data_IF_872018205703
#
_entry.id   IF_872018205703
#
_cell.length_a   1.000
_cell.length_b   1.000
_cell.length_c   1.000
_cell.angle_alpha   90.00
_cell.angle_beta   90.00
_cell.angle_gamma   90.00
#
_symmetry.space_group_name_H-M   'P 1'
#
loop_
_entity.id
_entity.type
_entity.pdbx_description
1 polymer ?
#
# COMPACT_ATOMS: atom_id res chain seq x y z
N UNK A 1 -8.73 -19.18 -57.02
CA UNK A 1 -7.48 -18.83 -56.48
C UNK A 1 -7.35 -17.70 -55.68
N UNK A 2 -8.15 -17.11 -56.16
CA UNK A 2 -7.36 -15.15 -55.17
C UNK A 2 -8.44 -15.54 -53.49
N UNK A 3 -9.21 -16.56 -53.47
CA UNK A 3 -9.77 -16.63 -51.95
C UNK A 3 -9.29 -17.63 -51.29
N UNK A 4 -8.75 -18.74 -51.82
CA UNK A 4 -7.67 -19.77 -51.25
C UNK A 4 -6.09 -19.08 -50.75
N UNK A 5 -5.91 -17.72 -51.40
CA UNK A 5 -4.93 -17.03 -51.03
C UNK A 5 -4.63 -16.16 -49.91
N UNK A 6 -6.10 -15.75 -50.30
CA UNK A 6 -6.68 -14.84 -48.90
C UNK A 6 -6.47 -15.43 -47.55
N UNK A 7 -7.33 -16.65 -47.83
CA UNK A 7 -7.48 -17.49 -46.64
C UNK A 7 -6.26 -17.92 -46.23
N UNK A 8 -5.41 -18.60 -46.66
CA UNK A 8 -3.65 -19.23 -46.48
C UNK A 8 -3.44 -17.93 -46.14
N UNK A 9 -3.60 -16.72 -46.28
CA UNK A 9 -2.82 -15.36 -45.94
C UNK A 9 -2.86 -15.08 -44.36
N UNK A 10 -4.47 -14.89 -44.30
CA UNK A 10 -5.10 -14.82 -43.12
C UNK A 10 -5.01 -15.94 -41.77
N UNK A 11 -4.62 -17.20 -42.17
CA UNK A 11 -3.96 -18.50 -41.46
C UNK A 11 -3.02 -18.58 -40.89
N UNK A 12 -1.72 -18.21 -42.02
CA UNK A 12 -0.60 -17.33 -42.05
C UNK A 12 -0.47 -16.17 -40.54
N UNK A 13 -1.13 -15.16 -40.71
CA UNK A 13 -0.70 -14.64 -39.83
C UNK A 13 -1.76 -14.75 -38.54
N UNK A 14 -2.19 -15.42 -38.17
CA UNK A 14 -2.62 -16.54 -36.93
C UNK A 14 -1.44 -17.14 -36.23
N UNK A 15 -0.71 -17.52 -37.82
CA UNK A 15 0.19 -18.48 -37.00
C UNK A 15 1.51 -17.23 -36.07
N UNK A 16 1.74 -16.51 -36.88
CA UNK A 16 2.90 -15.65 -36.85
C UNK A 16 2.57 -15.47 -35.01
N UNK A 17 2.89 -16.20 -34.05
CA UNK A 17 2.85 -15.68 -32.43
C UNK A 17 3.78 -14.08 -32.84
N UNK A 18 3.29 -13.16 -31.65
CA UNK A 18 4.41 -12.16 -31.43
C UNK A 18 5.69 -12.75 -30.88
N UNK A 19 6.18 -13.69 -31.30
CA UNK A 19 7.52 -14.38 -30.72
C UNK A 19 8.69 -13.46 -30.79
N UNK A 20 8.79 -11.74 -31.37
CA UNK A 20 9.37 -11.21 -31.00
C UNK A 20 9.58 -10.36 -29.74
N UNK A 21 9.51 -11.43 -28.51
CA UNK A 21 9.65 -11.08 -27.25
C UNK A 21 10.50 -11.94 -26.53
N UNK A 22 11.34 -10.87 -26.90
CA UNK A 22 12.89 -11.21 -25.23
C UNK A 22 13.58 -12.69 -25.54
N UNK A 23 14.84 -12.31 -26.43
CA UNK A 23 15.84 -12.46 -26.82
C UNK A 23 16.86 -12.59 -25.20
N UNK A 24 16.46 -12.14 -24.64
CA UNK A 24 17.15 -11.67 -23.03
C UNK A 24 16.87 -13.22 -21.87
N UNK A 25 17.49 -13.67 -21.46
CA UNK A 25 17.37 -14.59 -20.25
C UNK A 25 16.46 -14.37 -19.24
N UNK A 26 15.69 -15.44 -18.69
CA UNK A 26 14.46 -15.05 -17.62
C UNK A 26 14.98 -13.82 -16.84
N UNK A 27 13.87 -13.19 -16.58
CA UNK A 27 14.51 -11.87 -15.40
C UNK A 27 14.71 -12.78 -13.75
N UNK A 28 15.80 -12.27 -13.12
CA UNK A 28 16.22 -13.06 -11.90
C UNK A 28 14.94 -12.28 -10.98
N UNK A 29 14.24 -11.00 -11.52
CA UNK A 29 13.51 -10.28 -10.44
C UNK A 29 12.32 -9.71 -10.79
N UNK A 30 11.46 -9.35 -10.23
CA UNK A 30 9.99 -8.89 -10.22
C UNK A 30 10.01 -7.73 -9.84
N UNK A 31 9.38 -6.55 -9.93
CA UNK A 31 8.42 -5.89 -9.42
C UNK A 31 7.56 -5.33 -9.82
N UNK A 32 6.40 -5.77 -8.95
CA UNK A 32 5.10 -4.95 -9.18
C UNK A 32 4.61 -3.74 -8.65
N UNK A 33 3.96 -2.73 -9.15
CA UNK A 33 4.27 -0.97 -9.06
C UNK A 33 2.29 -0.99 -9.20
N UNK A 34 1.23 -1.16 -7.82
CA UNK A 34 0.60 -0.89 -7.95
C UNK A 34 0.26 0.95 -7.51
N UNK A 35 -0.63 1.33 -8.92
CA UNK A 35 -1.12 3.01 -8.65
C UNK A 35 -2.29 2.90 -8.48
N UNK A 36 -3.45 3.43 -7.31
CA UNK A 36 -4.36 3.27 -7.20
C UNK A 36 -4.81 4.21 -8.12
N UNK A 37 -6.19 4.45 -8.79
CA UNK A 37 -6.90 5.27 -9.63
C UNK A 37 -5.98 5.63 -10.51
N UNK A 38 -4.65 4.96 -10.98
CA UNK A 38 -4.07 5.68 -12.58
C UNK A 38 -4.88 5.45 -13.40
N UNK A 39 -5.44 6.19 -13.95
CA UNK A 39 -5.88 5.93 -15.43
C UNK A 39 -5.19 6.25 -16.46
N UNK A 40 -5.99 4.57 -17.11
CA UNK A 40 -5.04 5.31 -18.49
C UNK A 40 -4.95 6.27 -19.43
N UNK A 41 -6.18 6.69 -19.72
CA UNK A 41 -6.60 8.24 -20.69
C UNK A 41 -5.57 9.34 -20.05
N UNK A 42 -5.38 9.23 -18.73
CA UNK A 42 -4.86 10.57 -17.97
C UNK A 42 -3.24 10.24 -18.04
N UNK A 43 -2.59 8.74 -17.97
CA UNK A 43 -1.09 8.75 -18.39
C UNK A 43 -1.11 8.55 -19.93
N UNK A 44 -1.74 8.42 -20.84
CA UNK A 44 -1.66 8.90 -22.40
C UNK A 44 -1.44 9.96 -22.60
N UNK A 45 -2.26 11.31 -21.66
CA UNK A 45 -2.35 12.23 -21.91
C UNK A 45 -0.81 13.07 -21.59
N UNK A 46 -0.33 12.63 -20.15
CA UNK A 46 0.82 13.24 -19.71
C UNK A 46 1.99 12.48 -20.98
N UNK A 47 2.13 11.30 -21.41
CA UNK A 47 3.24 10.68 -22.37
C UNK A 47 2.85 10.81 -23.66
N UNK A 48 1.99 11.67 -24.07
CA UNK A 48 1.87 12.18 -25.49
C UNK A 48 2.22 13.71 -25.60
N UNK A 49 2.72 14.66 -24.05
CA UNK A 49 2.34 15.89 -24.03
C UNK A 49 1.01 16.53 -24.66
N UNK A 50 -0.07 16.28 -24.35
CA UNK A 50 -1.32 16.52 -24.39
C UNK A 50 -2.15 17.10 -23.03
N UNK A 51 -1.41 16.74 -21.57
CA UNK A 51 -1.87 17.32 -20.68
C UNK A 51 -1.89 18.61 -20.40
N UNK A 52 -2.74 18.83 -19.68
CA UNK A 52 -2.91 20.50 -19.57
C UNK A 52 -1.76 21.01 -18.22
N UNK A 53 -1.86 19.50 -17.72
CA UNK A 53 -1.16 19.93 -16.11
C UNK A 53 0.30 19.60 -16.62
N UNK A 54 0.99 20.04 -15.90
CA UNK A 54 2.91 20.49 -15.84
C UNK A 54 3.41 19.54 -14.94
N UNK A 55 3.33 18.34 -15.50
CA UNK A 55 3.69 17.42 -14.81
C UNK A 55 4.87 16.14 -15.38
N UNK A 56 5.67 16.17 -14.95
CA UNK A 56 7.24 15.49 -15.80
C UNK A 56 6.55 13.96 -14.96
N UNK A 57 6.79 13.00 -16.17
CA UNK A 57 6.85 11.86 -14.98
C UNK A 57 8.42 10.86 -15.72
N UNK A 58 9.18 10.73 -15.64
CA UNK A 58 10.59 10.37 -16.20
C UNK A 58 10.20 9.08 -16.50
N UNK A 59 9.92 8.38 -15.03
CA UNK A 59 9.77 6.89 -14.77
C UNK A 59 9.15 6.10 -15.65
N UNK A 60 7.90 6.59 -16.25
CA UNK A 60 6.54 6.10 -17.00
C UNK A 60 7.02 6.57 -18.92
N UNK A 61 7.94 8.00 -18.69
CA UNK A 61 8.91 7.93 -19.77
C UNK A 61 9.87 7.29 -20.24
N UNK A 62 10.54 6.53 -19.94
CA UNK A 62 11.71 5.80 -19.94
C UNK A 62 10.89 4.43 -20.02
N UNK A 63 10.06 3.49 -19.35
CA UNK A 63 9.13 2.32 -19.51
C UNK A 63 7.99 2.68 -21.26
N UNK A 64 7.51 3.74 -21.26
CA UNK A 64 7.50 4.05 -22.90
C UNK A 64 7.99 4.34 -23.92
N UNK A 65 9.38 4.46 -23.70
CA UNK A 65 10.50 4.81 -24.54
C UNK A 65 10.99 2.82 -24.58
N UNK A 66 11.51 1.99 -23.65
CA UNK A 66 12.08 1.46 -23.51
C UNK A 66 11.15 -0.40 -23.26
N UNK A 67 10.06 -0.21 -23.09
CA UNK A 67 9.10 -1.44 -22.39
C UNK A 67 8.27 -1.00 -23.64
N UNK A 68 6.91 -2.00 -22.85
CA UNK A 68 5.70 -2.14 -23.40
C UNK A 68 4.60 -1.56 -22.44
N UNK A 69 3.79 -1.19 -23.33
CA UNK A 69 3.07 -0.12 -22.29
C UNK A 69 1.12 -0.64 -22.85
N UNK A 70 0.40 -1.22 -22.70
CA UNK A 70 -1.01 -1.50 -22.87
C UNK A 70 -1.71 -0.20 -23.24
N UNK A 71 -2.71 -0.21 -24.17
CA UNK A 71 -3.71 1.07 -24.45
C UNK A 71 -4.48 1.23 -23.37
N UNK A 72 -4.35 0.11 -22.21
CA UNK A 72 -5.12 0.63 -21.23
C UNK A 72 -5.61 -1.36 -20.40
N UNK A 73 -5.74 -1.37 -18.90
CA UNK A 73 -6.42 -2.69 -18.33
C UNK A 73 -7.81 -2.99 -17.99
N UNK A 74 -8.71 -3.42 -18.48
CA UNK A 74 -9.81 -3.71 -18.57
C UNK A 74 -9.81 -4.32 -16.73
N UNK A 75 -10.54 -3.27 -15.73
CA UNK A 75 -10.75 -3.82 -14.54
C UNK A 75 -11.90 -4.61 -13.88
N UNK A 76 -11.65 -5.33 -13.25
CA UNK A 76 -12.83 -6.37 -12.74
C UNK A 76 -13.64 -5.14 -11.99
N UNK A 77 -15.35 -5.97 -12.57
CA UNK A 77 -16.67 -5.26 -11.80
C UNK A 77 -16.76 -5.59 -10.25
N UNK A 78 -17.29 -4.99 -9.56
CA UNK A 78 -17.09 -3.84 -9.50
C UNK A 78 -15.77 -2.98 -9.29
N UNK A 79 -15.58 -1.76 -10.09
CA UNK A 79 -14.45 -1.04 -10.12
C UNK A 79 -14.01 -0.32 -8.84
N UNK A 80 -13.43 -0.74 -8.05
CA UNK A 80 -13.10 -0.72 -6.48
C UNK A 80 -11.60 -1.48 -6.10
N UNK A 81 -11.29 -0.45 -5.60
CA UNK A 81 -9.72 -0.55 -4.81
C UNK A 81 -9.11 -1.79 -4.26
N UNK A 82 -10.40 -2.13 -3.49
CA UNK A 82 -10.00 -3.55 -3.04
C UNK A 82 -10.40 -4.54 -3.72
N UNK A 83 -11.43 -4.70 -4.73
CA UNK A 83 -11.87 -5.61 -5.86
C UNK A 83 -10.82 -5.69 -6.60
N UNK A 84 -10.34 -4.68 -7.58
CA UNK A 84 -9.33 -4.52 -7.98
C UNK A 84 -8.15 -5.46 -7.82
N UNK A 85 -7.68 -4.88 -6.82
CA UNK A 85 -6.48 -5.46 -6.07
C UNK A 85 -6.31 -7.08 -6.03
N UNK A 86 -7.63 -7.53 -5.35
CA UNK A 86 -7.99 -9.01 -5.07
C UNK A 86 -7.78 -9.61 -6.27
N UNK A 87 -7.94 -9.11 -7.62
CA UNK A 87 -8.35 -9.56 -9.10
C UNK A 87 -6.98 -10.03 -9.13
N UNK A 88 -6.19 -8.78 -9.36
CA UNK A 88 -4.65 -8.31 -9.90
C UNK A 88 -3.76 -9.57 -9.06
N UNK A 89 -3.97 -9.64 -8.01
CA UNK A 89 -3.07 -10.33 -6.55
C UNK A 89 -3.54 -12.08 -6.93
N UNK A 90 -4.34 -12.41 -7.47
CA UNK A 90 -4.79 -13.46 -7.43
C UNK A 90 -5.12 -14.21 -8.89
N UNK A 91 -5.38 -13.29 -9.52
CA UNK A 91 -5.82 -13.52 -10.96
C UNK A 91 -7.86 -14.39 -10.97
N UNK A 92 -7.89 -14.06 -10.10
CA UNK A 92 -9.17 -14.84 -9.83
C UNK A 92 -10.75 -13.56 -9.78
N UNK A 93 -11.61 -13.95 -10.30
CA UNK A 93 -12.98 -12.84 -10.70
C UNK A 93 -13.22 -12.52 -8.59
N UNK A 94 -13.97 -11.76 -8.85
CA UNK A 94 -14.33 -11.24 -7.67
C UNK A 94 -15.64 -12.06 -6.67
N UNK A 95 -16.14 -13.06 -7.80
CA UNK A 95 -16.89 -14.32 -7.06
C UNK A 95 -15.76 -15.09 -6.22
N UNK A 96 -14.83 -15.37 -6.81
CA UNK A 96 -13.60 -16.51 -6.17
C UNK A 96 -12.82 -15.68 -5.38
N UNK A 97 -12.68 -14.49 -5.38
CA UNK A 97 -11.39 -13.76 -4.29
C UNK A 97 -12.38 -13.52 -3.07
N UNK A 98 -13.91 -13.38 -3.28
CA UNK A 98 -14.53 -13.05 -1.93
C UNK A 98 -14.35 -11.75 -1.64
N UNK A 99 -14.09 -11.14 -2.36
CA UNK A 99 -14.00 -9.73 -2.63
C UNK A 99 -14.83 -8.88 -2.91
N UNK A 100 -15.84 -8.32 -2.49
CA UNK A 100 -16.93 -8.00 -4.19
C UNK A 100 -17.03 -6.42 -4.07
N UNK A 101 -16.29 -5.77 -2.83
CA UNK A 101 -16.55 -4.29 -2.37
C UNK A 101 -15.05 -3.46 -1.95
N UNK A 102 -15.18 -2.40 -1.46
CA UNK A 102 -14.33 -1.72 -0.67
C UNK A 102 -14.84 -1.89 1.21
N UNK A 103 -16.18 -2.06 0.85
CA UNK A 103 -17.13 -2.32 1.89
C UNK A 103 -17.89 -4.22 1.84
N UNK A 104 -18.09 -4.63 2.51
CA UNK A 104 -18.69 -5.88 2.22
C UNK A 104 -19.30 -6.54 3.23
N UNK A 105 -20.70 -6.74 2.61
CA UNK A 105 -21.50 -7.22 3.84
C UNK A 105 -21.63 -8.70 3.46
N UNK A 106 -21.71 -9.19 5.25
CA UNK A 106 -21.46 -10.68 5.30
C UNK A 106 -23.22 -11.31 5.37
N UNK A 107 -23.11 -12.51 4.44
CA UNK A 107 -24.67 -13.18 4.86
C UNK A 107 -24.52 -13.47 6.60
N UNK A 108 -25.91 -13.17 7.15
CA UNK A 108 -26.17 -13.40 8.40
C UNK A 108 -26.06 -12.17 9.57
N UNK A 109 -25.21 -11.19 8.69
CA UNK A 109 -25.22 -9.89 9.81
C UNK A 109 -26.27 -8.85 9.23
N UNK A 110 -26.44 -8.21 10.45
CA UNK A 110 -27.41 -7.24 10.13
C UNK A 110 -26.96 -6.18 8.95
N UNK A 111 -28.01 -5.76 8.53
CA UNK A 111 -28.22 -4.74 7.16
C UNK A 111 -27.13 -3.68 7.62
N UNK A 112 -26.86 -3.12 8.50
CA UNK A 112 -25.84 -2.15 8.80
C UNK A 112 -24.57 -2.23 8.95
N UNK A 113 -24.35 -3.74 9.19
CA UNK A 113 -23.42 -4.11 9.47
C UNK A 113 -22.61 -3.93 8.24
N UNK A 114 -21.27 -4.15 7.53
CA UNK A 114 -20.24 -4.03 7.02
C UNK A 114 -18.87 -4.53 7.44
N UNK A 115 -17.81 -5.01 6.88
CA UNK A 115 -16.47 -5.18 6.88
C UNK A 115 -15.70 -4.75 6.02
N UNK A 116 -13.96 -4.53 6.21
CA UNK A 116 -13.44 -3.95 5.26
C UNK A 116 -12.95 -5.19 4.27
N UNK A 117 -13.59 -4.36 2.77
CA UNK A 117 -13.02 -5.46 1.61
C UNK A 117 -11.53 -5.72 1.68
N UNK A 118 -10.64 -4.50 2.45
CA UNK A 118 -9.47 -4.23 2.55
C UNK A 118 -8.76 -5.80 2.99
N UNK A 119 -9.31 -6.10 4.29
CA UNK A 119 -8.92 -7.48 5.34
C UNK A 119 -8.46 -8.18 4.54
N UNK A 120 -6.83 -8.98 4.72
CA UNK A 120 -6.43 -9.94 3.98
C UNK A 120 -7.41 -11.10 4.76
N UNK A 121 -7.72 -11.38 5.91
CA UNK A 121 -8.76 -12.27 6.20
C UNK A 121 -10.18 -12.99 5.01
N UNK A 122 -10.07 -11.70 4.75
CA UNK A 122 -11.27 -12.10 3.94
C UNK A 122 -11.33 -12.38 2.40
N UNK A 123 -9.81 -12.28 1.74
CA UNK A 123 -9.24 -13.12 0.54
C UNK A 123 -9.23 -14.79 0.25
N UNK A 124 -10.12 -14.93 -0.12
CA UNK A 124 -10.35 -16.31 -0.37
C UNK A 124 -9.40 -17.06 -1.37
N UNK A 125 -9.45 -16.42 -2.32
CA UNK A 125 -8.10 -17.06 -3.37
C UNK A 125 -6.67 -16.65 -2.86
N UNK A 126 -5.63 -17.57 -3.32
CA UNK A 126 -4.59 -17.64 -3.22
C UNK A 126 -3.50 -16.54 -3.88
N UNK A 127 -3.22 -15.20 -3.14
CA UNK A 127 -2.63 -14.34 -3.72
C UNK A 127 -0.94 -14.82 -4.10
N UNK A 128 -0.64 -13.96 -5.23
CA UNK A 128 0.86 -14.02 -5.74
C UNK A 128 1.88 -14.54 -4.61
N UNK A 129 2.07 -13.75 -3.44
CA UNK A 129 3.31 -13.88 -2.85
C UNK A 129 2.98 -15.47 -1.54
N UNK A 130 1.77 -16.08 -1.58
CA UNK A 130 1.68 -17.07 -1.37
C UNK A 130 1.84 -18.17 -2.06
N UNK A 131 1.55 -18.00 -3.48
CA UNK A 131 2.27 -19.18 -4.45
C UNK A 131 3.71 -18.90 -4.65
N UNK A 132 4.37 -17.92 -5.07
CA UNK A 132 5.68 -17.68 -4.50
C UNK A 132 6.12 -18.33 -3.63
N UNK A 133 5.83 -17.73 -2.37
CA UNK A 133 6.49 -18.57 -1.40
C UNK A 133 6.49 -20.19 -1.12
N UNK A 134 5.39 -21.03 -1.62
CA UNK A 134 4.77 -21.89 -1.97
C UNK A 134 5.88 -22.64 -2.79
N UNK A 135 6.29 -22.03 -3.83
CA UNK A 135 7.18 -22.05 -4.94
C UNK A 135 8.66 -22.49 -4.56
N UNK A 136 9.08 -21.99 -3.27
CA UNK A 136 10.49 -22.20 -2.67
C UNK A 136 11.14 -20.49 -3.02
N UNK A 137 10.04 -19.36 -3.41
CA UNK A 137 10.92 -18.00 -3.97
C UNK A 137 10.06 -17.45 -2.75
N UNK A 138 10.53 -15.99 -3.00
CA UNK A 138 10.93 -14.88 -1.76
C UNK A 138 10.39 -13.63 -2.27
N UNK A 139 8.64 -13.39 -1.96
CA UNK A 139 8.54 -12.00 -2.00
C UNK A 139 8.40 -11.40 -0.66
N UNK A 140 8.37 -9.84 -1.06
CA UNK A 140 8.22 -8.45 -0.30
C UNK A 140 7.33 -8.30 -0.61
N UNK A 141 6.34 -8.21 0.00
CA UNK A 141 5.35 -6.85 0.00
C UNK A 141 4.79 -5.99 1.06
N UNK A 142 4.43 -4.90 -0.02
CA UNK A 142 4.47 -3.40 1.28
C UNK A 142 2.90 -2.49 0.38
N UNK A 143 2.31 -3.00 1.78
CA UNK A 143 0.94 -2.08 1.80
C UNK A 143 0.23 -2.51 0.79
N UNK A 144 0.50 -3.91 -0.37
CA UNK A 144 -0.51 -4.22 -1.34
C UNK A 144 -1.97 -4.56 -0.60
N UNK A 145 -3.52 -4.13 -0.95
CA UNK A 145 -4.33 -4.89 -0.41
C UNK A 145 -4.45 -6.36 -0.29
N UNK A 146 -5.35 -6.27 1.00
CA UNK A 146 -5.18 -7.41 1.84
C UNK A 146 -3.75 -8.57 2.29
N UNK A 147 -2.63 -7.83 1.98
CA UNK A 147 -1.61 -8.19 2.60
C UNK A 147 -1.04 -7.92 3.97
N UNK A 148 -2.24 -7.89 5.16
CA UNK A 148 -1.85 -7.70 6.15
C UNK A 148 -0.88 -8.39 6.98
N UNK A 149 -0.03 -8.02 7.92
CA UNK A 149 0.53 -8.95 8.33
C UNK A 149 0.17 -9.84 8.99
N UNK A 150 -1.08 -9.39 9.78
CA UNK A 150 -1.57 -10.48 10.64
C UNK A 150 -2.37 -11.42 10.33
N UNK A 151 -3.19 -11.05 9.16
CA UNK A 151 -4.04 -12.35 8.04
C UNK A 151 -2.72 -13.34 7.55
N UNK A 152 -1.32 -13.09 7.38
CA UNK A 152 -0.56 -14.41 6.81
C UNK A 152 0.58 -14.51 8.04
N UNK A 153 -0.05 -14.47 8.95
CA UNK A 153 1.34 -14.52 10.13
C UNK A 153 0.74 -16.56 10.29
N UNK A 154 2.26 -17.24 10.39
CA UNK A 154 2.20 -18.66 10.39
C UNK A 154 1.99 -19.09 8.68
N UNK A 155 1.82 -18.37 7.73
CA UNK A 155 1.62 -19.09 6.88
C UNK A 155 2.53 -18.83 5.51
N UNK A 156 3.53 -18.29 5.91
CA UNK A 156 4.17 -17.28 5.28
C UNK A 156 5.55 -18.41 5.71
N UNK A 157 6.69 -18.73 4.29
CA UNK A 157 8.09 -19.56 5.66
C UNK A 157 8.81 -18.54 4.68
N UNK A 158 9.49 -17.36 3.88
CA UNK A 158 10.59 -16.89 3.56
C UNK A 158 9.75 -15.76 3.03
N UNK A 159 8.73 -15.26 2.93
CA UNK A 159 7.79 -13.87 1.94
C UNK A 159 7.90 -12.96 3.38
N UNK A 160 7.75 -11.74 2.40
CA UNK A 160 7.90 -10.89 3.55
C UNK A 160 6.71 -9.63 3.10
N UNK A 161 5.58 -10.00 3.97
CA UNK A 161 4.49 -8.66 4.10
C UNK A 161 4.70 -7.59 5.44
N UNK A 162 4.52 -6.43 4.59
CA UNK A 162 4.79 -5.32 6.23
C UNK A 162 3.54 -4.31 5.30
N UNK A 163 3.20 -3.56 6.55
CA UNK A 163 2.17 -2.59 5.59
C UNK A 163 2.85 -1.15 6.28
N UNK A 164 4.00 -0.34 5.76
CA UNK A 164 4.14 0.70 5.93
C UNK A 164 3.19 2.02 6.49
N UNK A 165 1.42 1.25 6.47
CA UNK A 165 1.19 2.55 6.88
C UNK A 165 0.59 2.62 8.21
N UNK A 166 1.31 1.14 8.67
CA UNK A 166 0.96 0.85 10.46
C UNK A 166 1.81 1.75 10.81
N UNK A 167 3.47 2.12 9.80
CA UNK A 167 4.36 2.14 10.63
C UNK A 167 4.41 4.08 10.27
N UNK A 168 3.56 4.66 9.86
CA UNK A 168 3.32 5.99 9.90
C UNK A 168 2.43 6.25 11.15
N UNK A 169 3.97 7.24 11.81
CA UNK A 169 3.48 7.83 12.71
C UNK A 169 2.60 8.81 12.55
N UNK A 170 1.67 9.28 12.66
CA UNK A 170 0.50 10.22 12.03
C UNK A 170 1.07 11.41 12.49
N UNK A 171 0.50 12.90 11.89
CA UNK A 171 1.39 13.65 12.28
C UNK A 171 1.32 14.32 13.76
N UNK A 172 2.99 14.60 14.17
CA UNK A 172 3.18 14.32 15.83
C UNK A 172 2.05 15.66 16.72
N UNK A 173 1.24 16.33 15.80
CA UNK A 173 0.17 17.16 16.17
C UNK A 173 -0.46 17.51 15.28
N UNK A 174 -1.80 17.80 15.23
CA UNK A 174 -2.18 18.68 14.51
C UNK A 174 -1.90 20.21 15.61
N UNK A 175 -1.68 21.27 14.89
CA UNK A 175 -1.43 23.19 15.52
C UNK A 175 -1.48 22.92 17.08
N UNK A 176 -1.27 21.98 18.19
CA UNK A 176 -1.89 22.32 19.43
C UNK A 176 -1.15 22.94 20.39
N UNK A 177 -1.19 23.41 21.42
CA UNK A 177 -0.53 24.30 21.97
C UNK A 177 -0.61 23.44 23.34
N UNK A 178 0.02 23.16 23.77
CA UNK A 178 0.20 22.82 24.81
C UNK A 178 1.14 23.65 26.14
N UNK A 179 0.38 23.63 27.10
CA UNK A 179 1.25 25.06 28.27
C UNK A 179 0.29 24.60 29.81
N UNK A 180 1.16 24.81 30.60
CA UNK A 180 0.59 24.62 32.07
C UNK A 180 -0.24 26.59 32.22
N UNK A 181 0.06 27.07 31.44
CA UNK A 181 -0.56 28.92 31.51
C UNK A 181 -2.26 28.08 31.35
N UNK A 182 -3.09 27.99 32.60
CA UNK A 182 -4.83 28.01 32.84
C UNK A 182 -5.62 29.13 31.72
N UNK A 183 -4.61 30.27 31.33
CA UNK A 183 -5.50 31.67 31.17
C UNK A 183 -5.10 31.76 29.49
N UNK A 184 -4.71 30.85 28.80
CA UNK A 184 -4.46 30.76 27.61
C UNK A 184 -5.95 29.75 27.03
N UNK A 185 -6.92 30.62 26.31
CA UNK A 185 -8.32 29.69 25.98
C UNK A 185 -7.82 28.81 24.66
N UNK A 186 -8.38 27.41 24.70
CA UNK A 186 -8.41 26.11 23.82
C UNK A 186 -7.10 25.68 23.49
N UNK A 187 -6.06 25.57 24.97
CA UNK A 187 -4.35 24.82 24.94
C UNK A 187 -5.34 23.46 25.40
N UNK A 188 -3.93 22.86 25.63
CA UNK A 188 -4.01 21.49 25.94
C UNK A 188 -3.47 21.71 26.92
N UNK A 189 -4.12 21.35 28.75
CA UNK A 189 -3.32 22.35 29.64
C UNK A 189 -2.69 20.71 30.33
N UNK A 190 -0.80 21.01 30.42
CA UNK A 190 0.20 19.92 31.18
C UNK A 190 -0.23 19.89 32.40
N UNK A 191 -0.28 19.14 33.19
CA UNK A 191 -0.21 18.47 34.56
C UNK A 191 1.23 17.69 34.79
N UNK A 192 1.97 19.23 35.43
CA UNK A 192 3.46 19.03 35.75
C UNK A 192 3.73 18.29 36.94
N UNK A 193 4.65 17.00 36.69
CA UNK A 193 4.22 16.28 38.01
C UNK A 193 6.08 15.91 38.02
N UNK A 194 6.63 15.50 39.08
CA UNK A 194 7.99 15.21 39.76
C UNK A 194 7.91 13.82 38.94
N UNK A 195 9.29 13.96 37.98
CA UNK A 195 9.42 12.36 37.36
C UNK A 195 9.60 11.45 38.08
N UNK A 196 8.88 9.92 37.69
CA UNK A 196 9.33 8.75 38.69
C UNK A 196 9.54 7.72 37.33
N UNK A 197 10.14 6.83 37.77
CA UNK A 197 10.12 5.04 37.25
C UNK A 197 11.21 5.35 35.99
N UNK A 198 11.52 6.54 35.65
CA UNK A 198 12.71 6.48 34.52
C UNK A 198 13.77 6.05 34.31
N UNK A 199 14.19 5.38 33.24
CA UNK A 199 15.69 4.82 33.62
C UNK A 199 16.31 5.04 32.17
N UNK A 200 17.97 5.16 32.11
CA UNK A 200 18.75 6.03 31.55
C UNK A 200 19.59 6.67 32.30
N UNK A 201 20.12 7.34 31.13
CA UNK A 201 21.26 8.22 31.32
C UNK A 201 21.83 8.63 30.06
N UNK A 202 21.63 10.30 30.07
CA UNK A 202 21.95 11.12 28.64
C UNK A 202 22.98 11.63 28.14
N UNK A 203 23.95 10.95 27.76
CA UNK A 203 25.61 11.37 27.54
C UNK A 203 26.01 12.97 27.61
N UNK A 204 26.40 13.50 28.66
CA UNK A 204 26.84 14.84 28.79
C UNK A 204 25.68 16.01 29.85
N UNK A 205 24.94 15.14 30.48
CA UNK A 205 23.83 16.05 31.16
C UNK A 205 24.13 15.73 32.24
N UNK A 206 23.53 16.72 33.28
CA UNK A 206 23.37 15.62 35.13
C UNK A 206 22.12 16.68 35.01
N UNK A 207 21.23 16.21 36.12
CA UNK A 207 19.95 16.25 35.96
C UNK A 207 19.82 16.83 37.61
N UNK A 208 19.16 18.05 37.96
CA UNK A 208 19.30 18.02 39.90
C UNK A 208 17.69 18.28 40.03
N UNK A 209 16.85 18.62 39.42
CA UNK A 209 15.20 18.49 39.29
C UNK A 209 14.68 17.90 37.95
N UNK A 210 13.67 17.22 38.37
CA UNK A 210 13.21 16.43 36.91
C UNK A 210 11.90 16.15 37.18
N UNK A 211 11.11 16.81 36.05
CA UNK A 211 9.51 16.64 35.94
C UNK A 211 9.25 15.67 34.43
N UNK A 212 7.88 15.13 34.38
CA UNK A 212 7.40 14.66 33.79
C UNK A 212 5.95 15.23 33.36
N UNK A 213 5.26 15.26 32.23
CA UNK A 213 4.12 15.19 31.43
C UNK A 213 3.33 14.37 30.62
N UNK A 214 2.42 14.21 31.04
CA UNK A 214 1.99 12.98 29.95
C UNK A 214 0.96 14.18 28.75
N UNK A 215 0.97 13.62 27.37
CA UNK A 215 0.62 13.82 27.04
C UNK A 215 -0.23 12.77 26.01
N UNK A 216 -1.43 12.78 25.33
CA UNK A 216 -1.45 11.60 24.54
C UNK A 216 -1.25 11.49 22.81
N UNK A 217 -0.67 11.14 22.60
CA UNK A 217 -0.58 10.73 20.95
C UNK A 217 -0.63 9.76 20.18
N UNK A 218 -1.74 9.37 19.08
CA UNK A 218 -2.62 8.41 18.68
C UNK A 218 -3.23 7.69 20.08
N UNK A 219 -3.33 6.30 19.85
CA UNK A 219 -3.71 5.77 20.92
C UNK A 219 -2.80 5.54 22.56
N UNK A 220 -1.90 6.11 22.46
CA UNK A 220 -0.91 5.76 23.63
C UNK A 220 -0.69 7.39 24.40
N UNK A 221 -0.28 7.29 25.36
CA UNK A 221 0.14 7.63 26.62
C UNK A 221 1.95 8.19 26.28
N UNK A 222 1.79 9.22 25.84
CA UNK A 222 3.50 9.63 25.84
C UNK A 222 4.04 11.01 26.94
N UNK A 223 5.40 10.82 27.06
CA UNK A 223 5.67 11.87 28.35
C UNK A 223 6.60 12.93 27.88
N UNK A 224 6.20 14.14 28.03
CA UNK A 224 7.90 15.27 28.33
C UNK A 224 8.53 14.92 29.10
N UNK A 225 10.08 13.84 29.60
CA UNK A 225 10.61 14.40 30.39
C UNK A 225 11.43 16.24 30.48
N UNK A 226 11.31 16.65 31.29
CA UNK A 226 11.58 18.01 31.67
C UNK A 226 12.76 18.16 32.99
N UNK A 227 14.15 18.10 32.57
CA UNK A 227 15.02 17.92 33.42
C UNK A 227 15.74 19.31 33.73
N UNK A 228 16.09 19.79 34.75
CA UNK A 228 17.35 21.36 34.95
C UNK A 228 18.49 20.74 34.58
N UNK A 229 19.19 20.98 34.24
CA UNK A 229 20.59 20.65 34.03
C UNK A 229 21.43 22.29 34.18
N UNK A 230 21.07 22.83 34.91
CA UNK A 230 21.86 24.06 35.75
C UNK A 230 21.52 24.00 37.40
N UNK A 231 22.55 23.85 38.38
CA UNK A 231 22.65 23.64 39.38
C UNK A 231 22.33 25.02 39.82
#
# INVERSE_FOLDING_TARGET
>A
MFSILLLTALSLSILLTPALAQTGGLAKRVVVLSIDALKADMLWSILLNQSQLAIDLPGFKYIFQNGFLAQGMIVSFPSSTAVSHAVISTGAPPGITGITGNAIHLPGTPLTSTITGFNGSMLLAEPLWVTVDRQGLKAIVASFPQSDPWAWEGKLKQSVVFNPYDSSMGSPTYSTLYTSNKSIPRAYYLNITPASGWTGSLPGYTFYNTWEAPFNFGDEVWYFFIADTNS
#
